data_IF_585614502024
#
_entry.id   IF_585614502024
#
_cell.length_a   1.000
_cell.length_b   1.000
_cell.length_c   1.000
_cell.angle_alpha   90.00
_cell.angle_beta   90.00
_cell.angle_gamma   90.00
#
_symmetry.space_group_name_H-M   'P 1'
#
loop_
_entity.id
_entity.type
_entity.pdbx_description
1 polymer ?
#
# COMPACT_ATOMS: atom_id res chain seq x y z
N UNK A 1 -17.58 18.09 1.52
CA UNK A 1 -17.07 17.27 2.22
C UNK A 1 -15.31 16.85 1.71
N UNK A 2 -14.93 16.87 2.92
CA UNK A 2 -13.24 16.63 2.28
C UNK A 2 -12.85 14.66 2.10
N UNK A 3 -12.02 14.48 1.22
CA UNK A 3 -12.16 13.13 0.16
C UNK A 3 -12.01 12.32 1.93
N UNK A 4 -12.43 11.22 2.05
CA UNK A 4 -12.61 10.48 3.09
C UNK A 4 -11.86 10.70 4.28
N UNK A 5 -12.39 11.55 4.99
CA UNK A 5 -12.74 11.70 5.98
C UNK A 5 -12.25 10.85 7.42
N UNK A 6 -11.62 11.37 8.71
CA UNK A 6 -10.63 10.66 9.43
C UNK A 6 -12.10 9.44 10.41
N UNK A 7 -13.38 10.20 10.58
CA UNK A 7 -14.06 9.68 10.79
C UNK A 7 -14.59 8.09 10.03
N UNK A 8 -14.58 8.36 8.58
CA UNK A 8 -14.84 7.41 8.03
C UNK A 8 -13.83 6.41 7.32
N UNK A 9 -12.79 6.60 7.48
CA UNK A 9 -11.18 6.17 6.61
C UNK A 9 -10.16 6.11 7.85
N UNK A 10 -10.08 5.14 8.63
CA UNK A 10 -8.84 5.43 9.49
C UNK A 10 -7.62 5.03 9.25
N UNK A 11 -7.34 4.51 7.71
CA UNK A 11 -6.20 4.26 6.92
C UNK A 11 -6.01 4.61 5.73
N UNK A 12 -5.73 5.94 5.38
CA UNK A 12 -5.38 6.99 3.69
C UNK A 12 -4.36 6.44 3.71
N UNK A 13 -4.05 5.99 2.43
CA UNK A 13 -2.62 6.11 1.37
C UNK A 13 -2.78 8.13 0.56
N UNK A 14 -1.89 8.05 0.57
CA UNK A 14 -1.81 9.51 -0.34
C UNK A 14 -0.80 8.73 -1.75
N UNK A 15 -0.81 9.35 -2.52
CA UNK A 15 0.07 8.70 -3.77
C UNK A 15 0.82 10.41 -4.08
N UNK A 16 1.73 10.95 -4.14
CA UNK A 16 2.19 12.15 -5.08
C UNK A 16 3.12 11.81 -6.09
N UNK A 17 3.00 11.98 -7.39
CA UNK A 17 3.27 12.06 -8.58
C UNK A 17 4.97 13.03 -8.51
N UNK A 18 5.61 12.84 -9.18
CA UNK A 18 7.13 13.38 -9.77
C UNK A 18 6.60 15.21 -9.98
N UNK A 19 5.87 14.77 -11.05
CA UNK A 19 4.97 16.45 -12.01
C UNK A 19 4.53 17.29 -10.31
N UNK A 20 4.29 17.01 -9.58
CA UNK A 20 3.72 17.66 -8.38
C UNK A 20 4.80 18.21 -7.68
N UNK A 21 5.80 17.24 -7.21
CA UNK A 21 6.68 17.48 -6.37
C UNK A 21 8.43 18.08 -6.54
N UNK A 22 8.58 17.62 -7.56
CA UNK A 22 9.57 18.56 -8.37
C UNK A 22 9.49 19.67 -9.42
N UNK A 23 9.88 20.36 -9.21
CA UNK A 23 9.68 21.79 -10.42
C UNK A 23 10.99 21.52 -11.35
N UNK A 24 10.62 22.07 -12.52
CA UNK A 24 11.02 22.51 -14.16
C UNK A 24 13.11 22.13 -13.48
N UNK A 25 13.32 23.31 -12.71
CA UNK A 25 14.84 23.18 -12.24
C UNK A 25 15.21 22.24 -11.59
N UNK A 26 14.38 20.97 -11.21
CA UNK A 26 15.03 20.24 -10.30
C UNK A 26 15.08 19.99 -8.71
N UNK A 27 14.00 21.34 -8.19
CA UNK A 27 14.12 21.14 -7.40
C UNK A 27 12.77 20.93 -6.52
N UNK A 28 12.81 20.33 -4.89
CA UNK A 28 11.49 20.00 -4.72
C UNK A 28 10.87 21.24 -4.33
N UNK A 29 9.30 21.10 -4.64
CA UNK A 29 8.15 22.12 -4.49
C UNK A 29 7.86 22.27 -3.02
N UNK A 30 9.00 23.07 -2.01
CA UNK A 30 8.81 22.66 -0.50
C UNK A 30 8.12 23.24 0.03
N UNK A 31 7.13 24.00 -0.16
CA UNK A 31 6.31 25.07 -0.04
C UNK A 31 4.49 24.09 0.15
N UNK A 32 4.71 23.78 -1.16
CA UNK A 32 3.41 22.72 -1.39
C UNK A 32 3.60 21.71 -0.84
N UNK A 33 5.34 21.31 -0.83
CA UNK A 33 4.73 19.66 0.51
C UNK A 33 5.02 20.30 1.91
N UNK A 34 5.36 21.37 2.20
CA UNK A 34 5.09 21.75 4.02
C UNK A 34 3.15 21.99 3.68
N UNK A 35 2.57 22.65 2.99
CA UNK A 35 0.94 22.53 2.91
C UNK A 35 0.62 20.98 2.82
N UNK A 36 1.25 20.03 2.08
CA UNK A 36 0.90 18.48 2.61
C UNK A 36 0.95 17.99 3.93
N UNK A 37 2.42 18.64 4.60
CA UNK A 37 2.99 17.78 5.80
C UNK A 37 1.52 18.67 6.92
N UNK A 38 1.22 19.92 6.49
CA UNK A 38 0.27 20.26 7.70
C UNK A 38 -0.95 19.58 7.61
N UNK A 39 -1.35 19.39 6.20
CA UNK A 39 -2.50 18.85 5.68
C UNK A 39 -2.56 17.03 6.20
N UNK A 40 -1.58 16.16 6.32
CA UNK A 40 -1.23 15.14 7.41
C UNK A 40 -1.30 15.16 8.67
N UNK A 41 -0.49 15.99 9.27
CA UNK A 41 -0.70 16.50 10.45
C UNK A 41 -1.99 17.01 11.36
N UNK A 42 -3.27 17.62 10.52
CA UNK A 42 -4.26 18.03 10.88
C UNK A 42 -4.87 16.67 10.84
N UNK A 43 -4.75 15.54 10.12
CA UNK A 43 -5.14 14.41 10.12
C UNK A 43 -5.14 13.35 11.13
N UNK A 44 -4.20 13.71 10.90
CA UNK A 44 -3.02 12.45 12.28
C UNK A 44 -3.69 12.73 13.26
N UNK A 45 -3.91 14.15 14.38
CA UNK A 45 -4.37 14.76 14.96
C UNK A 45 -5.79 14.41 15.23
N UNK A 46 -6.84 13.87 13.96
CA UNK A 46 -7.99 13.65 14.24
C UNK A 46 -8.20 12.06 14.38
N UNK A 47 -6.76 10.98 14.23
CA UNK A 47 -6.84 10.29 14.70
C UNK A 47 -6.36 9.01 13.46
N UNK A 48 -6.73 9.44 12.31
CA UNK A 48 -6.33 9.07 11.06
C UNK A 48 -4.86 8.37 11.08
N UNK A 49 -4.41 7.46 10.12
CA UNK A 49 -2.92 6.91 10.23
C UNK A 49 -3.13 7.02 8.56
N UNK A 50 -1.98 7.89 8.05
CA UNK A 50 -1.56 8.25 6.83
C UNK A 50 -0.33 7.83 6.29
N UNK A 51 -0.32 7.15 5.47
CA UNK A 51 0.93 6.55 4.89
C UNK A 51 1.27 7.73 3.69
N UNK A 52 2.36 7.74 3.05
CA UNK A 52 2.90 8.49 1.89
C UNK A 52 3.50 7.99 0.56
N UNK A 53 2.88 7.95 -0.62
CA UNK A 53 3.96 7.01 -1.77
C UNK A 53 4.53 8.28 -2.49
N UNK A 54 5.49 8.19 -2.99
CA UNK A 54 6.16 9.78 -2.87
C UNK A 54 7.08 9.66 -4.17
N UNK A 55 7.05 9.85 -5.46
CA UNK A 55 7.77 9.99 -6.90
C UNK A 55 8.63 11.26 -6.30
N UNK A 56 9.60 11.08 -7.46
CA UNK A 56 10.25 12.32 -7.99
C UNK A 56 12.04 11.50 -7.30
N UNK A 57 12.13 10.85 -7.16
CA UNK A 57 13.52 10.66 -6.91
C UNK A 57 14.87 10.61 -8.03
N UNK A 58 14.16 9.74 -8.59
CA UNK A 58 15.08 9.93 -10.20
C UNK A 58 15.18 11.05 -10.95
N UNK A 59 13.91 11.75 -10.69
CA UNK A 59 14.05 13.42 -11.24
C UNK A 59 15.23 14.27 -10.48
N UNK A 60 15.12 14.41 -9.32
CA UNK A 60 15.88 15.08 -8.53
C UNK A 60 17.21 14.44 -8.56
N UNK A 61 17.51 13.08 -8.30
CA UNK A 61 18.90 12.63 -8.59
C UNK A 61 19.70 12.97 -9.69
N UNK A 62 19.17 13.16 -11.14
CA UNK A 62 19.25 13.00 -12.40
C UNK A 62 19.96 14.68 -12.32
N UNK A 63 18.84 15.69 -11.65
CA UNK A 63 19.39 16.70 -12.20
C UNK A 63 20.77 17.04 -10.94
N UNK A 64 20.57 16.42 -9.78
CA UNK A 64 22.18 16.70 -9.18
C UNK A 64 23.67 15.81 -10.08
N UNK A 65 23.28 15.12 -10.06
CA UNK A 65 24.17 14.40 -11.28
C UNK A 65 24.49 14.68 -12.49
N UNK A 66 23.49 15.51 -13.28
CA UNK A 66 24.01 16.48 -14.52
C UNK A 66 23.35 15.55 -15.42
N UNK A 67 22.53 14.44 -15.18
CA UNK A 67 22.56 13.49 -16.50
C UNK A 67 21.69 13.65 -17.09
N UNK A 68 21.36 13.38 -18.48
CA UNK A 68 20.52 13.71 -19.63
C UNK A 68 19.51 12.96 -19.47
N UNK A 69 18.43 13.42 -20.43
CA UNK A 69 17.06 13.14 -20.41
C UNK A 69 16.33 13.10 -18.83
N UNK A 70 17.06 13.46 -18.07
CA UNK A 70 15.58 13.57 -16.87
C UNK A 70 16.69 12.00 -16.01
N UNK A 71 17.87 11.73 -16.24
CA UNK A 71 18.17 10.40 -15.26
C UNK A 71 17.93 9.08 -16.37
N UNK A 72 16.76 9.09 -17.08
CA UNK A 72 16.35 7.90 -17.57
C UNK A 72 16.96 7.73 -19.31
N UNK A 73 18.39 7.83 -19.29
CA UNK A 73 19.16 7.68 -20.16
C UNK A 73 19.30 6.16 -20.48
N UNK A 74 19.79 5.60 -19.60
CA UNK A 74 19.65 4.37 -19.27
C UNK A 74 18.78 3.61 -17.75
N UNK A 75 19.01 2.24 -17.84
CA UNK A 75 18.85 1.65 -16.61
C UNK A 75 19.83 2.11 -15.43
N UNK A 76 20.90 2.13 -16.15
CA UNK A 76 22.37 2.91 -14.71
C UNK A 76 22.23 4.08 -14.53
N UNK A 77 21.74 4.58 -15.61
CA UNK A 77 21.37 6.85 -14.80
C UNK A 77 20.20 6.19 -14.16
N UNK A 78 19.24 5.56 -14.27
CA UNK A 78 18.16 5.84 -13.77
C UNK A 78 17.98 5.15 -12.23
N UNK A 79 18.86 4.34 -12.20
CA UNK A 79 19.12 3.53 -10.89
C UNK A 79 20.09 4.39 -9.67
N UNK A 80 21.44 4.72 -10.35
CA UNK A 80 21.92 6.04 -10.22
C UNK A 80 21.32 7.35 -9.70
N UNK A 81 20.88 8.01 -10.34
CA UNK A 81 19.60 8.85 -10.58
C UNK A 81 18.49 8.59 -8.73
N UNK A 82 18.05 7.89 -8.93
CA UNK A 82 17.21 7.21 -8.06
C UNK A 82 17.93 6.94 -6.35
N UNK A 83 19.05 6.59 -6.40
CA UNK A 83 19.53 6.22 -5.33
C UNK A 83 20.01 7.56 -4.83
N UNK A 84 20.69 8.56 -5.62
CA UNK A 84 20.78 9.88 -5.41
C UNK A 84 19.69 10.27 -4.87
N UNK A 85 18.85 10.76 -5.55
CA UNK A 85 17.49 11.53 -5.49
C UNK A 85 16.85 11.27 -4.29
N UNK A 86 16.80 10.06 -4.01
CA UNK A 86 15.97 9.16 -2.74
C UNK A 86 16.47 10.24 -1.48
N UNK A 87 18.01 9.90 -1.44
CA UNK A 87 18.42 10.83 -0.09
C UNK A 87 17.83 12.15 0.22
N UNK A 88 17.93 12.93 -1.01
CA UNK A 88 17.37 14.25 -0.95
C UNK A 88 16.02 14.43 -0.81
N UNK A 89 14.92 13.74 -1.48
CA UNK A 89 13.76 13.42 -1.28
C UNK A 89 12.90 13.25 0.37
N UNK A 90 13.63 12.21 0.96
CA UNK A 90 13.53 11.63 2.49
C UNK A 90 14.27 12.79 2.94
N UNK A 91 15.06 13.44 2.90
CA UNK A 91 15.37 14.70 3.93
C UNK A 91 14.32 15.81 3.78
N UNK A 92 14.09 15.92 2.55
CA UNK A 92 12.76 17.33 2.52
C UNK A 92 11.72 16.57 3.19
N UNK A 93 11.18 15.34 2.67
CA UNK A 93 10.02 14.71 3.82
C UNK A 93 10.15 14.54 5.30
N UNK A 94 11.20 14.17 5.84
CA UNK A 94 11.49 14.50 7.13
C UNK A 94 11.67 15.87 8.46
N UNK A 95 11.96 16.80 7.21
CA UNK A 95 11.74 18.08 8.10
C UNK A 95 10.45 18.41 7.80
N UNK A 96 9.82 18.47 6.79
CA UNK A 96 8.29 19.06 6.30
C UNK A 96 7.77 18.23 7.37
N UNK A 97 7.84 16.73 7.48
CA UNK A 97 6.55 16.08 8.76
C UNK A 97 7.15 16.69 10.10
N UNK A 98 8.51 16.61 10.32
CA UNK A 98 8.94 17.09 11.57
C UNK A 98 9.00 18.41 12.06
N UNK A 99 8.59 19.61 11.52
CA UNK A 99 7.93 20.78 11.54
C UNK A 99 6.64 20.77 11.73
N UNK A 100 6.12 19.86 11.45
CA UNK A 100 4.65 19.15 12.23
C UNK A 100 4.52 18.28 13.05
N UNK A 101 5.46 18.41 13.96
CA UNK A 101 5.86 17.13 15.11
C UNK A 101 5.71 15.82 14.48
N UNK A 102 5.83 15.29 13.32
CA UNK A 102 5.81 14.09 13.04
C UNK A 102 6.74 13.14 12.58
N UNK A 103 6.79 12.10 13.20
CA UNK A 103 7.92 11.08 12.29
C UNK A 103 7.74 10.29 11.25
N UNK A 104 8.60 10.54 10.19
CA UNK A 104 8.73 10.10 8.66
C UNK A 104 9.27 8.98 9.24
N UNK A 105 9.22 7.90 8.17
CA UNK A 105 9.86 6.41 8.11
C UNK A 105 9.89 6.54 6.82
N UNK A 106 11.10 6.08 6.22
CA UNK A 106 11.30 5.45 4.86
C UNK A 106 11.26 4.15 4.82
N UNK A 107 10.24 3.96 3.84
CA UNK A 107 10.26 2.49 3.22
C UNK A 107 10.23 2.09 1.16
N UNK A 108 11.58 1.43 1.52
CA UNK A 108 11.86 1.34 0.01
C UNK A 108 11.35 -0.30 -0.52
N UNK A 109 10.67 -0.45 -1.23
CA UNK A 109 9.93 -1.65 -1.87
C UNK A 109 9.90 -1.29 -3.54
N UNK A 110 9.60 -3.02 -3.89
CA UNK A 110 9.87 -2.81 -5.21
C UNK A 110 8.02 -3.90 -5.20
N UNK A 111 7.38 -3.41 -6.61
CA UNK A 111 6.07 -4.09 -6.44
C UNK A 111 6.36 -5.53 -6.80
N UNK A 112 7.21 -6.18 -6.73
CA UNK A 112 7.48 -7.64 -6.66
C UNK A 112 7.38 -8.07 -5.17
N UNK A 113 7.90 -7.20 -4.21
CA UNK A 113 8.03 -6.95 -2.82
C UNK A 113 6.64 -7.38 -2.48
N UNK A 114 5.46 -6.67 -3.20
CA UNK A 114 4.22 -6.89 -3.14
C UNK A 114 3.07 -7.73 -3.46
N UNK A 115 3.51 -8.48 -4.66
CA UNK A 115 3.07 -9.49 -5.20
C UNK A 115 3.64 -10.71 -4.23
N UNK A 116 5.14 -10.52 -3.98
CA UNK A 116 5.63 -12.23 -3.49
C UNK A 116 4.69 -12.23 -1.84
N UNK A 117 4.13 -13.47 -1.97
CA UNK A 117 3.46 -13.77 -0.35
C UNK A 117 4.42 -13.60 0.78
N UNK A 118 5.37 -13.61 1.32
CA UNK A 118 6.63 -14.08 2.31
C UNK A 118 7.01 -12.28 1.95
N UNK A 119 7.66 -11.92 1.31
CA UNK A 119 7.96 -10.64 1.05
C UNK A 119 7.26 -9.81 1.10
N UNK A 120 5.67 -9.60 0.80
CA UNK A 120 4.31 -8.97 1.55
C UNK A 120 4.31 -9.07 2.50
N UNK A 121 4.20 -10.36 3.53
CA UNK A 121 3.77 -10.08 4.90
C UNK A 121 4.69 -9.27 5.67
N UNK A 122 5.90 -9.06 5.51
CA UNK A 122 7.07 -8.45 5.88
C UNK A 122 6.78 -6.93 5.93
N UNK A 123 6.71 -6.91 4.74
CA UNK A 123 6.40 -5.07 4.38
C UNK A 123 5.20 -4.53 4.80
N UNK A 124 3.58 -5.48 4.98
CA UNK A 124 2.48 -5.42 5.65
C UNK A 124 3.01 -5.46 7.13
N UNK A 125 3.35 -6.24 7.59
CA UNK A 125 3.63 -6.09 9.45
C UNK A 125 4.94 -4.82 9.32
N UNK A 126 5.79 -4.45 8.91
CA UNK A 126 6.37 -3.37 9.04
C UNK A 126 5.62 -2.30 8.96
N UNK A 127 4.33 -1.77 7.74
CA UNK A 127 3.62 -0.55 7.87
C UNK A 127 2.42 -0.48 8.86
N UNK A 128 2.08 -1.75 9.07
CA UNK A 128 1.26 -2.17 10.30
C UNK A 128 2.08 -0.96 11.65
N UNK A 129 3.27 -1.51 12.05
CA UNK A 129 3.97 -1.20 12.90
C UNK A 129 4.43 0.21 13.20
N UNK A 130 4.38 0.58 12.15
CA UNK A 130 4.93 1.95 11.52
C UNK A 130 3.79 2.67 11.98
N UNK A 131 2.66 2.40 11.66
CA UNK A 131 1.42 3.19 11.40
C UNK A 131 1.00 3.04 13.14
N UNK A 132 1.00 2.20 13.89
CA UNK A 132 0.48 1.92 15.44
C UNK A 132 1.42 2.86 16.03
N UNK A 133 2.44 3.15 15.64
CA UNK A 133 3.13 4.26 16.15
C UNK A 133 3.15 5.92 16.03
N UNK A 134 2.09 5.93 15.00
CA UNK A 134 1.89 7.45 14.57
C UNK A 134 2.84 7.70 14.01
N UNK A 135 3.54 7.30 13.59
CA UNK A 135 4.66 7.91 12.48
C UNK A 135 3.82 7.81 10.52
N UNK A 136 4.27 8.43 10.30
CA UNK A 136 3.70 8.64 8.58
C UNK A 136 5.11 8.07 7.79
N UNK A 137 4.46 6.83 7.37
CA UNK A 137 5.62 5.76 6.52
C UNK A 137 5.89 6.86 5.08
N UNK A 138 7.00 6.99 4.32
CA UNK A 138 7.18 7.34 3.50
C UNK A 138 7.59 6.12 2.80
N UNK A 139 6.78 5.82 1.69
CA UNK A 139 7.03 4.79 0.61
C UNK A 139 7.65 5.31 -0.96
N UNK A 140 8.53 4.71 -1.14
CA UNK A 140 8.88 4.58 -2.76
C UNK A 140 9.23 3.20 -3.01
N UNK A 141 9.14 3.09 -4.67
CA UNK A 141 9.88 2.22 -5.04
C UNK A 141 11.67 2.44 -4.97
N UNK A 142 12.18 0.70 -4.62
CA UNK A 142 13.00 0.49 -4.76
C UNK A 142 14.05 0.43 -6.38
N UNK A 143 14.17 1.63 -6.99
CA UNK A 143 13.95 1.81 -8.11
C UNK A 143 15.85 1.27 -8.10
N UNK A 144 17.13 1.90 -7.55
CA UNK A 144 18.05 1.26 -7.35
C UNK A 144 18.41 -0.14 -7.22
N UNK A 145 17.17 -1.04 -7.57
CA UNK A 145 17.21 -2.38 -7.29
C UNK A 145 16.31 -3.19 -8.38
N UNK A 146 15.43 -2.14 -8.84
CA UNK A 146 14.68 -3.04 -9.75
C UNK A 146 14.77 -3.16 -11.33
N UNK A 147 14.25 -3.51 -11.89
CA UNK A 147 14.71 -3.91 -13.52
C UNK A 147 14.00 -3.54 -14.25
N UNK A 148 14.71 -3.24 -15.55
CA UNK A 148 13.75 -3.14 -17.07
C UNK A 148 12.51 -3.36 -17.09
N UNK A 149 12.54 -4.76 -16.59
CA UNK A 149 10.60 -5.54 -16.93
C UNK A 149 9.51 -4.51 -15.71
N UNK A 150 9.88 -4.40 -15.03
CA UNK A 150 9.53 -3.10 -14.24
C UNK A 150 9.43 -2.04 -14.79
N UNK A 151 8.54 -1.41 -15.24
CA UNK A 151 8.50 0.08 -15.84
C UNK A 151 8.53 1.31 -14.37
N UNK A 152 10.18 1.76 -14.84
CA UNK A 152 10.49 2.49 -13.29
C UNK A 152 8.82 3.64 -13.27
N UNK A 153 8.40 3.84 -12.27
CA UNK A 153 7.74 4.33 -11.61
C UNK A 153 6.03 4.61 -11.77
N UNK A 154 5.60 3.52 -11.81
CA UNK A 154 4.24 2.82 -11.63
C UNK A 154 3.87 3.10 -9.86
N UNK A 155 4.49 4.23 -9.48
CA UNK A 155 3.75 4.82 -8.54
C UNK A 155 2.08 4.38 -7.77
N UNK A 156 1.58 4.78 -9.21
CA UNK A 156 0.28 4.36 -9.27
C UNK A 156 -0.49 3.12 -8.16
N UNK A 157 0.11 2.25 -9.62
CA UNK A 157 0.30 0.82 -8.48
C UNK A 157 0.38 0.45 -7.51
N UNK A 158 1.80 1.16 -6.98
CA UNK A 158 2.63 0.96 -5.53
C UNK A 158 1.19 1.39 -4.77
N UNK A 159 0.95 2.59 -4.97
CA UNK A 159 0.02 2.94 -4.08
C UNK A 159 -1.05 2.14 -3.58
N UNK A 160 -1.86 1.53 -5.03
CA UNK A 160 -2.79 0.86 -4.38
C UNK A 160 -2.14 -0.79 -3.49
N UNK A 161 -1.66 -0.93 -3.58
CA UNK A 161 -0.88 -2.19 -3.55
C UNK A 161 -0.57 -2.42 -2.17
N UNK A 162 0.68 -1.21 -1.45
CA UNK A 162 0.59 -0.20 0.05
C UNK A 162 -0.42 -0.27 0.70
N UNK A 163 -1.86 0.17 -0.01
CA UNK A 163 -3.33 0.39 0.49
C UNK A 163 -3.80 -1.09 0.81
N UNK A 164 -3.46 -2.06 0.05
CA UNK A 164 -3.68 -3.35 0.51
C UNK A 164 -2.85 -4.12 1.63
N UNK A 165 -1.89 -3.87 1.82
CA UNK A 165 -0.48 -4.21 2.70
C UNK A 165 -1.27 -3.42 4.10
N UNK A 166 -1.49 -2.07 3.68
CA UNK A 166 -2.06 -1.47 5.37
C UNK A 166 -3.82 -1.48 5.55
N UNK A 167 -4.35 -2.11 4.66
CA UNK A 167 -5.72 -2.55 5.40
C UNK A 167 -5.80 -1.43 4.97
N UNK A 168 -5.95 -0.67 4.07
CA UNK A 168 -6.38 1.02 3.73
C UNK A 168 -8.09 1.11 3.49
N UNK A 169 -8.55 2.09 4.20
CA UNK A 169 -9.77 2.32 3.64
C UNK A 169 -10.13 3.25 2.42
N UNK A 170 -8.56 4.47 2.01
CA UNK A 170 -9.03 4.98 1.36
C UNK A 170 -7.17 5.21 0.82
N UNK A 171 -7.48 5.58 -0.71
CA UNK A 171 -5.90 5.98 -2.07
C UNK A 171 -6.49 7.55 -2.28
N UNK A 172 -5.38 7.84 -2.15
CA UNK A 172 -6.15 9.39 -3.10
C UNK A 172 -4.62 9.59 -3.96
N UNK A 173 -4.86 9.33 -5.04
CA UNK A 173 -4.03 9.63 -5.94
C UNK A 173 -3.72 11.17 -6.55
N UNK A 174 -3.03 11.87 -5.78
CA UNK A 174 -2.58 13.53 -6.41
C UNK A 174 -2.05 13.62 -7.19
N UNK A 175 -2.73 13.76 -8.62
CA UNK A 175 -1.83 14.31 -9.86
C UNK A 175 -2.29 15.39 -10.42
N UNK A 176 -1.70 15.73 -11.86
CA UNK A 176 -1.45 16.41 -12.78
C UNK A 176 -3.15 16.84 -13.04
N UNK A 177 -3.97 15.91 -12.94
CA UNK A 177 -5.02 15.71 -13.30
C UNK A 177 -6.55 15.63 -12.37
N UNK A 178 -7.43 16.42 -12.25
CA UNK A 178 -8.26 16.17 -11.52
C UNK A 178 -9.81 14.80 -11.46
N UNK A 179 -9.41 13.81 -12.64
CA UNK A 179 -10.37 12.55 -12.24
C UNK A 179 -10.47 12.26 -13.89
N UNK A 180 -10.70 10.98 -13.77
CA UNK A 180 -11.09 10.77 -15.62
C UNK A 180 -12.73 11.06 -16.10
N UNK A 181 -12.09 11.17 -17.48
CA UNK A 181 -13.16 11.91 -18.14
C UNK A 181 -13.47 11.02 -19.03
N UNK A 182 -14.49 11.11 -19.99
CA UNK A 182 -15.44 10.04 -21.13
C UNK A 182 -14.09 10.07 -22.12
N UNK A 183 -13.36 10.79 -22.43
CA UNK A 183 -12.30 11.02 -23.06
C UNK A 183 -11.15 12.19 -22.35
N UNK A 184 -10.17 11.97 -23.32
CA UNK A 184 -9.00 12.69 -23.11
C UNK A 184 -9.40 14.14 -23.29
N UNK A 185 -9.68 14.79 -22.03
CA UNK A 185 -9.72 16.41 -21.52
C UNK A 185 -9.17 17.47 -22.32
N UNK A 186 -8.16 16.72 -23.50
CA UNK A 186 -7.49 18.34 -24.20
C UNK A 186 -8.84 18.29 -25.45
N UNK A 187 -9.26 17.12 -25.73
CA UNK A 187 -10.40 17.21 -26.65
C UNK A 187 -12.04 18.12 -26.27
N UNK A 188 -12.39 19.04 -26.69
CA UNK A 188 -13.65 19.89 -27.01
C UNK A 188 -14.63 18.86 -26.37
N UNK A 189 -15.62 19.44 -25.09
CA UNK A 189 -16.99 18.65 -24.96
C UNK A 189 -16.75 17.34 -24.13
N UNK A 190 -14.52 17.10 -23.42
CA UNK A 190 -14.91 16.10 -22.74
C UNK A 190 -15.75 16.35 -21.43
N UNK A 191 -16.39 15.01 -21.04
CA UNK A 191 -17.15 15.22 -19.31
C UNK A 191 -16.52 14.39 -18.57
N UNK A 192 -16.32 15.42 -17.23
CA UNK A 192 -15.42 14.45 -16.48
C UNK A 192 -16.78 13.44 -15.51
N UNK A 193 -16.03 12.58 -15.51
CA UNK A 193 -17.00 11.25 -14.89
C UNK A 193 -16.99 11.39 -12.95
N UNK A 194 -17.60 12.21 -12.19
CA UNK A 194 -17.62 12.41 -10.86
C UNK A 194 -17.11 10.54 -9.56
N UNK A 195 -18.15 9.85 -10.42
CA UNK A 195 -17.97 8.79 -9.09
C UNK A 195 -18.03 7.63 -10.66
N UNK A 196 -17.70 6.51 -10.06
CA UNK A 196 -16.81 5.05 -10.38
C UNK A 196 -17.47 4.15 -9.87
N UNK A 197 -18.36 3.27 -10.26
CA UNK A 197 -19.32 2.12 -9.45
C UNK A 197 -18.87 1.06 -9.39
N UNK A 198 -18.20 0.40 -11.00
CA UNK A 198 -17.61 -0.44 -11.37
C UNK A 198 -16.75 -0.48 -12.80
N UNK A 199 -15.45 -1.00 -12.57
CA UNK A 199 -14.34 -0.68 -13.78
C UNK A 199 -14.76 -2.01 -14.32
N UNK A 200 -15.53 -1.16 -15.96
CA UNK A 200 -15.50 -2.44 -16.52
C UNK A 200 -15.11 -2.02 -17.90
N UNK A 201 -15.49 -2.99 -19.23
CA UNK A 201 -14.98 -2.48 -20.34
C UNK A 201 -14.87 -1.51 -21.16
N UNK A 202 -15.83 -0.48 -20.69
CA UNK A 202 -16.13 1.09 -21.16
C UNK A 202 -15.38 1.93 -20.33
N UNK A 203 -14.87 1.96 -18.88
CA UNK A 203 -14.28 2.56 -18.41
C UNK A 203 -12.64 2.51 -18.50
N UNK A 204 -12.31 1.26 -18.98
CA UNK A 204 -11.50 0.89 -19.37
C UNK A 204 -10.85 1.73 -20.47
N UNK A 205 -11.91 1.60 -21.57
CA UNK A 205 -11.88 2.42 -22.95
C UNK A 205 -11.26 3.81 -22.98
N UNK A 206 -12.03 4.64 -21.59
CA UNK A 206 -11.57 5.63 -21.47
C UNK A 206 -10.33 6.24 -21.27
N UNK A 207 -9.87 5.31 -20.62
CA UNK A 207 -8.52 5.59 -20.67
C UNK A 207 -7.38 5.70 -22.16
N UNK A 208 -6.90 7.17 -22.54
CA UNK A 208 -6.29 7.10 -23.52
C UNK A 208 -5.02 6.49 -23.55
N UNK A 209 -4.54 5.42 -24.74
CA UNK A 209 -3.45 5.32 -24.55
C UNK A 209 -2.43 5.65 -25.30
N UNK A 210 -2.89 7.22 -25.82
CA UNK A 210 -2.17 8.10 -26.46
C UNK A 210 -1.60 8.92 -25.40
N UNK A 211 -0.58 8.52 -24.03
CA UNK A 211 0.08 9.55 -23.27
C UNK A 211 1.05 10.81 -24.04
N UNK A 212 0.34 11.79 -24.20
CA UNK A 212 0.56 13.30 -24.72
C UNK A 212 1.62 14.04 -24.23
N UNK A 213 2.23 13.41 -22.41
CA UNK A 213 3.12 14.22 -21.67
C UNK A 213 4.11 12.93 -22.13
N UNK A 214 5.33 13.24 -22.62
CA UNK A 214 6.54 12.32 -22.35
C UNK A 214 7.46 12.52 -21.38
N UNK A 215 6.49 12.65 -20.45
CA UNK A 215 7.85 12.67 -18.71
C UNK A 215 6.75 12.02 -17.61
N UNK A 216 5.89 11.61 -17.62
CA UNK A 216 5.08 10.57 -16.75
C UNK A 216 4.65 9.58 -17.33
N UNK A 217 5.37 8.08 -16.23
CA UNK A 217 5.38 6.85 -16.28
C UNK A 217 3.86 6.07 -16.17
N UNK A 218 2.57 7.28 -15.65
CA UNK A 218 1.50 7.11 -14.91
C UNK A 218 0.39 7.98 -15.74
N UNK A 219 0.09 7.08 -16.89
CA UNK A 219 -1.17 8.03 -17.61
C UNK A 219 -2.49 7.37 -16.88
N UNK A 220 -3.85 7.76 -17.63
CA UNK A 220 -4.99 7.06 -17.00
C UNK A 220 -5.03 5.68 -16.88
N UNK A 221 -4.48 5.07 -17.68
CA UNK A 221 -4.92 3.06 -17.77
C UNK A 221 -3.95 2.56 -16.53
N UNK A 222 -2.87 3.41 -15.87
CA UNK A 222 -1.96 3.14 -14.67
C UNK A 222 -2.97 3.60 -13.50
N UNK A 223 -3.34 4.79 -13.52
CA UNK A 223 -4.61 5.28 -12.42
C UNK A 223 -5.87 3.95 -12.22
N UNK A 224 -6.55 3.52 -13.43
CA UNK A 224 -7.57 2.72 -13.73
C UNK A 224 -7.20 1.48 -13.10
N UNK A 225 -5.79 1.08 -13.39
CA UNK A 225 -5.37 0.08 -12.89
C UNK A 225 -5.11 -0.52 -11.55
N UNK A 226 -4.91 0.91 -10.92
CA UNK A 226 -4.67 0.85 -9.27
C UNK A 226 -6.00 0.94 -9.29
N UNK A 227 -6.82 1.61 -9.42
CA UNK A 227 -8.45 1.74 -9.00
C UNK A 227 -9.02 0.16 -8.61
N UNK A 228 -8.50 -0.75 -9.61
CA UNK A 228 -8.73 -1.91 -9.77
C UNK A 228 -8.13 -2.89 -8.55
N UNK A 229 -6.81 -2.59 -8.65
CA UNK A 229 -6.47 -3.20 -7.31
C UNK A 229 -6.82 -2.42 -5.97
N UNK A 230 -6.98 -1.44 -5.77
CA UNK A 230 -7.65 -0.67 -4.64
C UNK A 230 -9.17 -1.55 -3.66
N UNK A 231 -10.06 -0.98 -4.94
CA UNK A 231 -11.55 -1.44 -5.31
C UNK A 231 -11.36 -2.71 -4.65
N UNK A 232 -10.55 -3.75 -5.18
CA UNK A 232 -10.78 -5.19 -5.14
C UNK A 232 -10.27 -5.16 -3.59
N UNK A 233 -9.15 -4.80 -2.71
CA UNK A 233 -8.61 -4.68 -1.80
C UNK A 233 -9.63 -4.30 -0.64
N UNK A 234 -11.04 -3.55 -1.06
CA UNK A 234 -11.78 -2.97 -0.30
C UNK A 234 -12.00 -1.94 0.32
N UNK A 235 -10.50 -0.78 -0.73
CA UNK A 235 -10.02 0.48 -0.44
C UNK A 235 -10.47 1.25 -1.31
N UNK A 236 -11.55 2.46 -1.20
CA UNK A 236 -11.79 3.49 -2.14
C UNK A 236 -10.78 4.20 -2.81
N UNK A 237 -10.85 4.20 -3.84
CA UNK A 237 -9.67 5.39 -4.74
C UNK A 237 -9.99 6.25 -5.16
N UNK A 238 -9.54 7.69 -5.19
CA UNK A 238 -9.92 9.19 -5.37
C UNK A 238 -8.85 9.67 -6.51
N UNK A 239 -9.20 9.86 -7.62
CA UNK A 239 -7.86 10.68 -8.63
C UNK A 239 -8.28 12.05 -8.44
N UNK A 240 -7.59 13.19 -7.64
CA UNK A 240 -7.53 14.54 -7.75
C UNK A 240 -6.31 15.50 -7.98
N UNK A 241 -6.56 16.51 -8.27
CA UNK A 241 -6.08 17.35 -8.62
C UNK A 241 -4.53 17.75 -6.96
N UNK A 242 -3.49 17.57 -7.26
CA UNK A 242 -2.60 17.76 -6.59
C UNK A 242 -2.20 19.41 -6.74
N UNK A 243 -2.56 20.28 -7.83
CA UNK A 243 -2.12 21.07 -8.07
C UNK A 243 -2.73 22.47 -7.25
N UNK A 244 -3.76 22.31 -6.12
CA UNK A 244 -3.94 23.35 -5.38
C UNK A 244 -3.22 23.49 -3.79
N UNK A 245 -3.57 24.36 -3.64
CA UNK A 245 -2.61 24.10 -1.55
C UNK A 245 -3.56 23.73 -0.82
N UNK A 246 -3.20 22.62 0.17
CA UNK A 246 -3.76 21.67 1.13
C UNK A 246 -4.59 21.26 0.53
N UNK A 247 -4.32 19.71 -0.89
CA UNK A 247 -5.47 19.36 -1.51
C UNK A 247 -5.79 18.07 -0.50
N UNK A 248 -5.26 17.76 0.55
CA UNK A 248 -6.01 17.15 1.66
C UNK A 248 -7.17 17.70 1.87
N UNK A 249 -7.42 18.82 2.73
CA UNK A 249 -8.22 19.89 3.56
C UNK A 249 -9.31 20.56 2.51
N UNK A 250 -8.69 20.92 1.27
CA UNK A 250 -9.29 21.88 0.52
C UNK A 250 -10.39 20.72 -0.69
N UNK A 251 -11.29 20.97 -1.03
CA UNK A 251 -12.44 20.57 -1.47
C UNK A 251 -12.37 20.33 -2.95
N UNK A 252 -12.08 19.75 -3.94
CA UNK A 252 -12.30 20.02 -4.99
C UNK A 252 -12.62 18.65 -5.84
N UNK A 253 -12.77 18.60 -7.55
CA UNK A 253 -13.51 18.13 -8.26
C UNK A 253 -12.61 16.50 -8.33
N UNK A 254 -12.52 15.58 -8.24
CA UNK A 254 -12.61 14.37 -8.16
C UNK A 254 -13.34 13.25 -9.08
N UNK A 255 -12.16 12.20 -9.42
CA UNK A 255 -13.35 11.10 -9.43
C UNK A 255 -12.86 9.39 -8.59
N UNK A 256 -13.97 9.43 -7.89
CA UNK A 256 -14.18 9.00 -7.10
C UNK A 256 -14.38 7.29 -7.10
N UNK A 257 -13.28 6.29 -7.39
CA UNK A 257 -13.82 4.47 -7.47
C UNK A 257 -13.98 3.91 -6.62
N UNK A 258 -15.33 3.05 -6.21
CA UNK A 258 -15.86 3.01 -5.47
C UNK A 258 -15.63 1.76 -4.93
N UNK A 259 -15.00 0.95 -3.91
CA UNK A 259 -14.89 -0.38 -3.57
C UNK A 259 -15.71 -1.33 -3.50
N UNK A 260 -15.48 -2.47 -4.01
CA UNK A 260 -16.95 -3.29 -4.47
C UNK A 260 -17.57 -3.64 -2.77
N UNK A 261 -18.48 -4.18 -3.00
CA UNK A 261 -19.55 -4.37 -2.09
C UNK A 261 -19.09 -5.93 -1.91
N UNK A 262 -18.61 -6.09 -0.43
CA UNK A 262 -18.59 -7.66 -0.41
C UNK A 262 -17.28 -7.85 -0.56
N UNK A 263 -15.88 -6.71 -1.12
CA UNK A 263 -14.71 -7.25 -1.82
C UNK A 263 -14.17 -7.82 -0.39
N UNK A 264 -13.63 -8.56 -0.70
CA UNK A 264 -12.53 -9.89 -0.85
C UNK A 264 -11.58 -10.02 -1.53
N UNK A 265 -10.98 -9.13 -1.98
CA UNK A 265 -9.50 -9.70 -3.02
C UNK A 265 -9.18 -10.27 -2.32
N UNK A 266 -9.06 -9.74 -1.12
CA UNK A 266 -7.84 -10.09 0.17
C UNK A 266 -8.60 -11.57 0.75
N UNK A 267 -9.44 -11.88 0.72
CA UNK A 267 -9.96 -12.75 0.87
C UNK A 267 -10.03 -13.90 0.10
N UNK A 268 -9.88 -13.20 -1.60
CA UNK A 268 -10.08 -14.43 -2.79
C UNK A 268 -8.22 -14.62 -3.12
N UNK A 269 -7.43 -13.71 -2.64
CA UNK A 269 -5.79 -13.75 -2.79
C UNK A 269 -5.34 -14.80 -1.81
N UNK A 270 -6.43 -15.27 -0.90
CA UNK A 270 -5.91 -15.86 0.67
C UNK A 270 -6.49 -17.02 0.16
N UNK A 271 -7.99 -17.27 -0.66
CA UNK A 271 -9.09 -18.47 -0.45
C UNK A 271 -8.72 -18.71 -2.18
N UNK A 272 -7.94 -18.04 -3.39
CA UNK A 272 -8.48 -18.26 -4.52
C UNK A 272 -6.74 -19.58 -4.89
N UNK A 273 -8.05 -20.51 -4.94
CA UNK A 273 -7.45 -21.87 -5.73
C UNK A 273 -6.19 -22.67 -5.27
N UNK A 274 -5.95 -22.51 -4.32
CA UNK A 274 -4.79 -23.10 -4.22
C UNK A 274 -4.96 -24.26 -2.72
N UNK A 275 -4.29 -25.18 -2.85
CA UNK A 275 -4.55 -26.62 -2.16
C UNK A 275 -3.89 -25.68 -0.76
N UNK A 276 -4.51 -25.60 0.43
CA UNK A 276 -3.36 -25.23 1.67
C UNK A 276 -2.47 -26.58 2.09
N UNK A 277 -1.14 -25.73 2.29
CA UNK A 277 -0.09 -27.00 2.76
C UNK A 277 0.12 -27.45 3.90
N UNK A 278 -0.83 -27.25 4.78
CA UNK A 278 -0.79 -27.51 6.01
C UNK A 278 -1.97 -27.21 6.77
N UNK A 279 -2.49 -27.31 7.89
CA UNK A 279 -3.44 -27.12 8.70
C UNK A 279 -3.13 -27.02 10.30
N UNK A 280 -3.81 -26.31 10.72
CA UNK A 280 -3.83 -25.70 12.49
C UNK A 280 -5.31 -26.23 12.90
N UNK A 281 -5.00 -26.89 13.94
CA UNK A 281 -6.07 -27.06 14.95
C UNK A 281 -6.19 -26.48 16.01
N UNK A 282 -7.14 -25.84 16.39
CA UNK A 282 -7.53 -24.83 17.44
C UNK A 282 -8.37 -24.89 18.65
N UNK A 283 -8.18 -24.92 19.69
CA UNK A 283 -9.18 -25.16 20.44
C UNK A 283 -10.10 -24.21 20.60
N UNK A 284 -11.88 -24.50 21.66
CA UNK A 284 -12.53 -24.07 21.50
C UNK A 284 -12.89 -22.25 22.06
N UNK A 285 -11.85 -21.92 22.71
CA UNK A 285 -11.45 -20.40 22.99
C UNK A 285 -11.07 -19.87 21.57
N UNK A 286 -9.60 -20.41 20.97
CA UNK A 286 -9.21 -19.61 19.72
C UNK A 286 -10.33 -19.37 18.51
N UNK A 287 -11.31 -20.71 18.32
CA UNK A 287 -12.29 -20.90 17.50
C UNK A 287 -13.14 -19.53 18.04
N UNK A 288 -13.32 -19.14 18.98
CA UNK A 288 -14.74 -18.03 19.67
C UNK A 288 -13.94 -16.93 19.07
N UNK A 289 -12.78 -16.60 19.52
CA UNK A 289 -11.84 -15.25 19.59
C UNK A 289 -12.03 -14.87 17.72
N UNK A 290 -11.78 -16.06 17.12
CA UNK A 290 -11.37 -15.86 15.53
C UNK A 290 -12.50 -15.29 14.88
N UNK A 291 -14.22 -16.08 15.44
CA UNK A 291 -15.61 -15.07 15.16
C UNK A 291 -15.34 -14.05 15.32
N UNK A 292 -14.99 -13.54 16.45
CA UNK A 292 -15.05 -11.92 16.96
C UNK A 292 -13.58 -11.15 15.95
N UNK A 293 -12.91 -11.83 15.11
CA UNK A 293 -12.01 -11.02 14.09
C UNK A 293 -10.54 -10.93 14.91
N UNK A 294 -10.58 -11.60 15.62
CA UNK A 294 -8.76 -11.83 16.59
C UNK A 294 -8.03 -12.48 15.43
N UNK A 295 -6.67 -12.25 15.92
CA UNK A 295 -5.97 -13.01 15.03
C UNK A 295 -5.63 -14.44 15.94
N UNK A 296 -5.21 -15.17 15.35
CA UNK A 296 -4.60 -16.83 15.78
C UNK A 296 -3.02 -16.79 16.75
N UNK A 297 -3.49 -16.75 17.79
CA UNK A 297 -2.54 -16.88 18.72
C UNK A 297 -2.26 -18.23 18.83
N UNK A 298 -0.51 -18.37 19.28
CA UNK A 298 -0.16 -20.02 19.17
C UNK A 298 -0.39 -20.46 20.53
N UNK A 299 -1.09 -19.65 21.27
CA UNK A 299 -1.24 -20.00 22.95
C UNK A 299 -2.76 -20.79 22.88
N UNK A 300 -3.65 -21.05 21.57
CA UNK A 300 -5.15 -21.32 21.13
C UNK A 300 -4.76 -22.34 19.96
N UNK A 301 -3.65 -22.56 19.63
CA UNK A 301 -3.48 -24.14 18.62
C UNK A 301 -2.72 -25.20 19.53
N UNK A 302 -3.69 -25.84 18.96
CA UNK A 302 -3.28 -27.57 19.72
C UNK A 302 -2.48 -28.45 18.81
N UNK A 303 -2.15 -28.45 17.91
CA UNK A 303 -1.52 -29.27 16.45
C UNK A 303 -1.51 -28.55 15.38
N UNK A 304 -0.44 -28.69 14.46
CA UNK A 304 -0.02 -27.53 13.66
C UNK A 304 0.68 -29.29 12.33
N UNK A 305 0.18 -29.36 11.63
CA UNK A 305 0.37 -30.47 10.58
C UNK A 305 0.72 -30.04 9.32
N UNK A 306 1.33 -30.96 8.33
CA UNK A 306 1.61 -30.33 7.10
C UNK A 306 3.07 -30.17 6.89
N UNK A 307 3.72 -29.49 5.83
CA UNK A 307 4.89 -29.25 5.28
C UNK A 307 4.80 -27.59 4.79
N UNK A 308 4.89 -26.31 5.59
CA UNK A 308 4.41 -25.27 5.34
C UNK A 308 6.02 -24.16 5.93
N UNK A 309 5.85 -23.28 5.12
CA UNK A 309 6.85 -21.96 5.44
C UNK A 309 5.49 -20.54 5.34
N UNK A 310 6.77 -19.91 5.69
CA UNK A 310 6.03 -18.55 6.31
C UNK A 310 5.44 -18.05 4.76
N UNK A 311 3.86 -17.77 5.31
CA UNK A 311 3.06 -17.21 3.93
C UNK A 311 2.88 -18.18 2.69
N UNK A 312 2.76 -19.78 3.37
CA UNK A 312 1.97 -21.11 3.20
C UNK A 312 0.38 -20.42 3.43
N UNK A 313 -0.33 -20.98 2.47
CA UNK A 313 -1.52 -20.92 3.38
C UNK A 313 -2.00 -21.88 4.06
N UNK A 314 -3.04 -22.05 5.38
CA UNK A 314 -3.25 -23.00 6.13
C UNK A 314 -4.53 -23.08 6.31
N UNK A 315 -5.28 -24.25 6.15
CA UNK A 315 -6.35 -24.22 6.87
C UNK A 315 -6.42 -24.72 8.45
N UNK A 316 -7.40 -23.88 9.16
CA UNK A 316 -7.71 -23.41 10.36
C UNK A 316 -9.00 -24.09 10.99
N UNK A 317 -8.74 -25.27 11.84
CA UNK A 317 -9.55 -26.34 12.38
C UNK A 317 -10.18 -26.22 13.34
N UNK A 318 -11.58 -26.12 13.78
CA UNK A 318 -11.86 -26.38 15.37
C UNK A 318 -11.62 -27.47 15.91
N UNK A 319 -12.09 -27.74 17.18
CA UNK A 319 -11.85 -29.30 17.91
C UNK A 319 -12.44 -30.25 17.38
N UNK A 320 -13.72 -29.84 15.84
CA UNK A 320 -14.58 -30.87 16.04
C UNK A 320 -13.52 -31.11 14.68
N UNK A 321 -12.53 -30.28 14.33
CA UNK A 321 -11.51 -30.83 13.03
C UNK A 321 -12.56 -30.18 11.38
N UNK A 322 -13.27 -29.73 11.90
CA UNK A 322 -14.15 -28.59 10.57
C UNK A 322 -13.29 -27.67 10.42
N UNK A 323 -12.92 -27.16 8.82
CA UNK A 323 -12.23 -26.08 8.72
C UNK A 323 -13.39 -24.68 8.83
N UNK A 324 -12.55 -24.08 9.37
CA UNK A 324 -13.52 -22.71 10.23
C UNK A 324 -13.14 -21.76 9.27
N UNK A 325 -11.55 -21.66 9.12
CA UNK A 325 -11.23 -20.15 8.43
C UNK A 325 -9.84 -20.83 7.45
N UNK A 326 -9.37 -20.01 6.78
CA UNK A 326 -7.98 -20.08 5.51
C UNK A 326 -7.07 -18.83 6.32
N UNK A 327 -5.65 -19.19 6.20
CA UNK A 327 -4.59 -17.79 6.27
C UNK A 327 -3.12 -18.19 6.26
N UNK A 328 -2.70 -16.72 5.97
CA UNK A 328 -1.04 -16.83 6.05
C UNK A 328 -0.76 -17.85 7.35
N UNK A 329 0.46 -18.81 7.03
CA UNK A 329 1.39 -19.11 7.86
C UNK A 329 2.71 -17.70 8.57
N UNK A 330 2.70 -17.58 9.59
CA UNK A 330 3.71 -16.51 10.28
C UNK A 330 5.00 -17.41 10.65
N UNK A 331 4.70 -18.39 10.72
CA UNK A 331 5.92 -19.34 11.31
C UNK A 331 5.87 -20.54 10.48
N UNK A 332 7.60 -21.41 9.88
CA UNK A 332 7.44 -22.35 9.08
C UNK A 332 6.74 -23.51 10.09
N UNK A 333 6.27 -24.66 9.57
CA UNK A 333 6.29 -25.55 10.35
C UNK A 333 6.75 -25.77 11.64
N UNK A 334 7.98 -26.21 11.97
CA UNK A 334 9.03 -26.60 12.77
C UNK A 334 8.56 -25.75 14.51
N UNK A 335 8.78 -23.96 13.75
CA UNK A 335 8.96 -23.16 14.82
C UNK A 335 7.22 -23.07 15.28
N UNK A 336 6.54 -23.24 14.28
CA UNK A 336 4.87 -23.41 14.76
C UNK A 336 4.81 -24.69 15.81
N UNK A 337 5.39 -25.67 15.63
CA UNK A 337 5.09 -26.98 16.30
C UNK A 337 5.88 -26.61 17.38
N UNK A 338 6.86 -25.66 17.70
CA UNK A 338 7.69 -25.62 19.20
C UNK A 338 7.26 -24.65 19.84
N UNK A 339 6.15 -23.96 19.31
CA UNK A 339 5.22 -22.59 20.52
C UNK A 339 4.00 -23.01 20.50
N UNK A 340 3.65 -24.53 20.32
CA UNK A 340 1.85 -24.96 20.53
C UNK A 340 1.65 -24.70 21.83
N UNK A 341 0.80 -24.07 22.12
CA UNK A 341 0.30 -23.48 23.73
C UNK A 341 0.94 -22.97 24.64
N UNK A 342 1.74 -22.40 23.75
CA UNK A 342 3.00 -21.06 24.49
C UNK A 342 2.59 -19.88 24.78
N UNK A 343 2.17 -19.24 25.40
CA UNK A 343 2.31 -17.76 25.79
C UNK A 343 3.13 -16.93 25.17
N UNK A 344 2.93 -15.79 24.81
CA UNK A 344 4.38 -15.16 24.44
C UNK A 344 5.62 -14.63 24.57
N UNK A 345 5.65 -14.47 26.25
CA UNK A 345 6.59 -14.32 27.11
C UNK A 345 7.28 -15.62 27.08
N UNK A 346 6.60 -17.11 26.57
CA UNK A 346 7.73 -17.92 26.61
C UNK A 346 7.97 -18.85 25.11
N UNK A 347 7.88 -18.02 24.56
CA UNK A 347 8.33 -17.80 22.77
C UNK A 347 9.34 -17.83 22.43
N UNK A 348 10.32 -16.52 22.58
CA UNK A 348 11.14 -15.71 22.27
C UNK A 348 12.06 -17.11 23.05
N UNK A 349 12.36 -17.69 24.32
CA UNK A 349 13.09 -19.01 24.86
C UNK A 349 13.35 -20.13 23.79
N UNK A 350 12.29 -20.41 23.02
CA UNK A 350 11.89 -21.46 22.27
C UNK A 350 12.60 -21.40 21.35
N UNK A 351 12.47 -20.11 20.95
CA UNK A 351 12.53 -19.85 18.93
C UNK A 351 14.23 -19.64 18.87
N UNK A 352 14.77 -18.71 19.98
CA UNK A 352 16.05 -18.52 19.97
C UNK A 352 15.65 -17.06 19.45
N UNK A 353 14.61 -16.77 18.92
CA UNK A 353 13.86 -15.07 18.37
C UNK A 353 13.12 -14.48 18.77
N UNK A 354 12.74 -12.93 18.52
CA UNK A 354 11.93 -12.37 19.27
C UNK A 354 10.60 -13.18 18.19
N UNK A 355 9.53 -13.27 19.45
CA UNK A 355 8.43 -13.89 18.86
C UNK A 355 7.31 -12.96 18.05
N UNK A 356 7.12 -12.84 16.62
CA UNK A 356 5.73 -12.76 15.56
C UNK A 356 4.70 -12.55 16.70
N UNK A 357 3.66 -11.53 16.06
CA UNK A 357 2.55 -11.25 16.94
C UNK A 357 1.54 -12.28 17.01
N UNK A 358 1.36 -13.19 15.82
CA UNK A 358 0.53 -14.13 15.48
C UNK A 358 0.98 -15.40 14.85
N UNK A 359 0.00 -16.24 15.28
CA UNK A 359 0.40 -17.71 14.03
C UNK A 359 -0.14 -17.51 12.89
N UNK A 360 -1.09 -16.68 12.84
CA UNK A 360 -1.81 -16.21 11.81
C UNK A 360 -2.14 -14.78 12.07
N UNK A 361 -2.10 -13.99 11.61
CA UNK A 361 -2.83 -12.59 11.56
C UNK A 361 -4.28 -12.76 10.93
N UNK A 362 -5.43 -11.84 11.77
CA UNK A 362 -6.02 -11.71 11.17
C UNK A 362 -6.32 -10.76 10.13
N UNK A 363 -5.80 -9.76 9.74
CA UNK A 363 -5.69 -9.17 8.23
C UNK A 363 -5.42 -10.48 7.37
N UNK A 364 -4.29 -11.16 7.61
CA UNK A 364 -4.19 -12.60 6.94
C UNK A 364 -4.51 -13.83 6.74
N UNK A 365 -6.31 -13.71 7.71
CA UNK A 365 -7.31 -14.52 7.53
C UNK A 365 -8.59 -14.43 7.22
N UNK A 366 -9.30 -15.85 6.49
CA UNK A 366 -10.72 -15.96 6.15
C UNK A 366 -11.48 -16.61 6.78
N UNK A 367 -12.57 -16.75 6.99
CA UNK A 367 -13.51 -17.15 8.07
C UNK A 367 -14.16 -18.05 6.57
N UNK A 368 -14.45 -19.43 6.42
CA UNK A 368 -15.26 -19.75 5.70
C UNK A 368 -16.55 -20.17 6.75
#
# INVERSE_FOLDING_TARGET
>A
MTLFAPSTCSRLIVKIGSALLVDPDGAVRRDWLTGIAADIAARTRAGQQVAVVSSGAIALGARRLGLAKGGRGSLEDAQAAAATGQIALSQVWAEVLGAEGLTAAQMLVTLDDLEHRRRYLNAAATLDRLLSLSVVPVINENDSVATEEIRFGDNDRLAARVAQAAGAGGVILLSDIDGLYDRNPAQPGAVHIARVERIDAAIEAMADTGSASGMGSGGMVSKIAAARIANAAGAHLAIASGHIAHPLSTAARHTLFVAEKGASARKAWLAGGLTAKGRLIIDAGAAKALQGGASLLAAGVTAATGDFARGDILDIAGPDARVIARGLAEYPVADANAILGLGRDAQEATLGYAPRTAMVHRDHMVLL
#
